data_IF_172462269081
#
_entry.id   IF_172462269081
#
_cell.length_a   1.000
_cell.length_b   1.000
_cell.length_c   1.000
_cell.angle_alpha   90.00
_cell.angle_beta   90.00
_cell.angle_gamma   90.00
#
_symmetry.space_group_name_H-M   'P 1'
#
loop_
_entity.id
_entity.type
_entity.pdbx_description
1 polymer ?
#
# COMPACT_ATOMS: atom_id res chain seq x y z
N UNK A 1 -15.96 13.82 15.44
CA UNK A 1 -14.46 14.66 15.38
C UNK A 1 -14.79 13.94 13.47
N UNK A 2 -14.99 15.27 12.83
CA UNK A 2 -14.88 15.14 11.66
C UNK A 2 -13.04 14.53 10.87
N UNK A 3 -12.47 14.16 9.75
CA UNK A 3 -11.66 13.63 9.91
C UNK A 3 -10.38 15.01 9.75
N UNK A 4 -10.81 15.86 9.38
CA UNK A 4 -10.31 17.26 9.31
C UNK A 4 -10.49 17.86 10.88
N UNK A 5 -10.95 17.84 11.68
CA UNK A 5 -11.05 17.85 13.15
C UNK A 5 -9.75 16.97 14.12
N UNK A 6 -9.17 15.91 13.31
CA UNK A 6 -8.54 14.88 13.54
C UNK A 6 -7.09 15.49 13.34
N UNK A 7 -6.71 15.92 11.94
CA UNK A 7 -5.69 16.19 11.69
C UNK A 7 -5.32 17.94 12.15
N UNK A 8 -6.55 18.80 12.88
CA UNK A 8 -6.49 20.04 13.39
C UNK A 8 -5.99 19.46 14.66
N UNK A 9 -5.81 18.45 15.55
CA UNK A 9 -5.76 18.34 16.70
C UNK A 9 -4.25 17.32 16.68
N UNK A 10 -3.42 16.91 15.75
CA UNK A 10 -2.66 16.48 15.61
C UNK A 10 -1.54 17.64 15.14
N UNK A 11 -1.93 18.91 14.01
CA UNK A 11 -1.13 19.88 13.94
C UNK A 11 -1.35 20.73 15.08
N UNK A 12 -1.77 20.65 16.16
CA UNK A 12 -1.56 21.46 17.35
C UNK A 12 -0.91 21.35 18.06
N UNK A 13 -0.48 19.77 18.15
CA UNK A 13 0.92 19.17 19.17
C UNK A 13 1.85 19.24 18.17
N UNK A 14 3.21 19.51 19.11
CA UNK A 14 4.61 19.46 18.93
C UNK A 14 5.03 18.53 18.04
N UNK A 15 5.88 19.00 16.92
CA UNK A 15 6.34 17.47 16.20
C UNK A 15 6.95 16.38 17.23
N UNK A 16 6.51 15.04 16.47
CA UNK A 16 7.26 13.95 17.33
C UNK A 16 6.89 13.56 18.54
N UNK A 17 5.74 14.33 19.12
CA UNK A 17 5.33 14.48 20.35
C UNK A 17 4.11 13.15 20.25
N UNK A 18 3.06 13.05 19.36
CA UNK A 18 2.10 12.01 19.18
C UNK A 18 2.53 10.37 18.84
N UNK A 19 1.85 9.23 19.53
CA UNK A 19 2.00 8.42 19.95
C UNK A 19 0.66 7.69 19.17
N UNK A 20 0.84 7.12 17.86
CA UNK A 20 -0.04 5.72 17.19
C UNK A 20 -0.07 4.96 17.13
N UNK A 21 -1.29 4.69 17.81
CA UNK A 21 -1.78 3.16 18.48
C UNK A 21 -2.67 2.21 17.86
N UNK A 22 -2.06 1.20 16.47
CA UNK A 22 -3.45 0.42 15.75
C UNK A 22 -3.15 -1.13 15.83
N UNK A 23 -3.99 -1.92 16.16
CA UNK A 23 -3.94 -3.55 16.29
C UNK A 23 -4.60 -4.29 14.74
N UNK A 24 -4.19 -3.36 13.77
CA UNK A 24 -4.73 -3.70 12.43
C UNK A 24 -5.91 -4.03 12.21
N UNK A 25 -6.64 -4.56 11.24
CA UNK A 25 -7.74 -5.70 10.75
C UNK A 25 -8.10 -6.64 11.98
N UNK A 26 -6.87 -7.61 12.01
CA UNK A 26 -7.08 -8.73 12.43
C UNK A 26 -7.07 -9.14 13.70
N UNK A 27 -6.42 -8.00 14.58
CA UNK A 27 -6.40 -8.47 16.22
C UNK A 27 -7.37 -7.75 16.64
N UNK A 28 -8.62 -8.75 18.15
CA UNK A 28 -9.00 -7.73 18.96
C UNK A 28 -8.53 -7.96 20.37
N UNK A 29 -8.42 -6.91 21.08
CA UNK A 29 -7.92 -6.82 22.29
C UNK A 29 -8.44 -7.60 23.46
N UNK A 30 -8.10 -8.22 24.39
CA UNK A 30 -9.01 -8.52 25.78
C UNK A 30 -9.16 -7.41 26.22
N UNK A 31 -10.38 -7.30 27.40
CA UNK A 31 -10.85 -6.15 28.17
C UNK A 31 -9.61 -5.61 29.02
N UNK A 32 -9.05 -6.43 29.99
CA UNK A 32 -7.24 -6.80 30.43
C UNK A 32 -6.41 -5.81 29.46
N UNK A 33 -6.13 -5.92 28.34
CA UNK A 33 -5.14 -5.50 27.67
C UNK A 33 -5.17 -3.82 27.20
N UNK A 34 -6.61 -3.84 27.07
CA UNK A 34 -6.99 -2.49 26.96
C UNK A 34 -6.83 -1.90 28.24
N UNK A 35 -7.29 -1.91 29.52
CA UNK A 35 -6.83 -1.49 30.92
C UNK A 35 -5.39 -1.24 30.97
N UNK A 36 -4.22 -2.36 30.69
CA UNK A 36 -3.20 -2.14 30.80
C UNK A 36 -2.33 -0.98 29.59
N UNK A 37 -3.22 -1.34 28.58
CA UNK A 37 -2.94 -0.20 27.42
C UNK A 37 -3.29 1.55 27.83
N UNK A 38 -4.45 1.30 28.09
CA UNK A 38 -4.77 2.66 29.17
C UNK A 38 -4.36 3.31 30.35
N UNK A 39 -3.74 2.31 31.03
CA UNK A 39 -3.22 3.05 32.45
C UNK A 39 -1.49 3.42 31.90
N UNK A 40 -1.17 2.50 30.75
CA UNK A 40 0.24 2.54 30.20
C UNK A 40 0.43 4.17 29.75
N UNK A 41 -0.63 4.47 28.64
CA UNK A 41 -0.89 5.54 27.92
C UNK A 41 -0.72 7.27 29.41
N UNK A 42 -2.17 6.78 30.05
CA UNK A 42 -1.99 7.79 31.18
C UNK A 42 -0.93 8.42 32.16
N UNK A 43 0.10 6.60 32.27
CA UNK A 43 1.21 6.97 32.92
C UNK A 43 2.18 7.59 32.69
N UNK A 44 1.98 7.51 31.06
CA UNK A 44 3.40 8.21 30.16
C UNK A 44 3.58 9.90 30.03
N UNK A 45 2.30 10.02 30.07
CA UNK A 45 2.40 11.40 29.92
C UNK A 45 1.81 11.89 27.97
N UNK A 46 2.44 10.93 27.30
CA UNK A 46 2.28 11.24 26.12
C UNK A 46 0.99 11.52 25.84
N UNK A 47 1.08 12.70 24.32
CA UNK A 47 0.21 13.13 23.69
C UNK A 47 -0.25 11.46 22.72
N UNK A 48 -1.43 10.82 22.47
CA UNK A 48 -1.69 9.98 21.81
C UNK A 48 -3.03 9.62 20.89
N UNK A 49 -2.48 8.64 19.92
CA UNK A 49 -3.75 8.47 18.64
C UNK A 49 -4.14 7.14 19.10
N UNK A 50 -5.51 6.68 19.37
CA UNK A 50 -5.77 5.82 19.25
C UNK A 50 -6.76 5.11 18.87
N UNK A 51 -6.57 3.96 17.95
CA UNK A 51 -7.96 3.15 17.02
C UNK A 51 -8.28 1.82 17.65
N UNK A 52 -9.42 1.97 18.07
CA UNK A 52 -9.79 1.29 18.54
C UNK A 52 -10.97 0.84 18.11
N UNK A 53 -11.46 -1.21 18.22
CA UNK A 53 -12.16 -1.38 17.20
C UNK A 53 -13.51 -1.29 18.06
N UNK A 54 -14.28 -0.95 17.73
CA UNK A 54 -16.29 -1.16 17.85
C UNK A 54 -15.91 -3.49 17.78
N UNK A 55 -16.70 -3.21 19.14
CA UNK A 55 -17.31 -5.24 19.10
C UNK A 55 -17.84 -5.63 17.49
N UNK A 56 -17.32 -6.76 17.40
CA UNK A 56 -18.57 -7.60 15.84
C UNK A 56 -19.69 -7.69 16.58
N UNK A 57 -20.70 -7.18 15.38
CA UNK A 57 -22.36 -7.32 16.08
C UNK A 57 -22.37 -8.59 16.46
N UNK A 58 -22.65 -9.56 15.51
CA UNK A 58 -22.65 -10.85 15.87
C UNK A 58 -21.75 -12.13 16.51
N UNK A 59 -20.71 -11.35 17.28
CA UNK A 59 -19.68 -12.21 18.40
C UNK A 59 -20.38 -12.46 19.90
N UNK A 60 -21.29 -12.05 20.06
CA UNK A 60 -21.92 -11.84 21.95
C UNK A 60 -21.06 -11.39 22.27
N UNK A 61 -20.15 -10.70 22.22
CA UNK A 61 -18.89 -10.30 23.14
C UNK A 61 -19.13 -8.71 23.52
N UNK A 62 -18.99 -8.34 24.79
CA UNK A 62 -18.90 -7.32 25.00
C UNK A 62 -18.41 -6.20 24.86
N UNK A 63 -18.79 -5.06 24.67
CA UNK A 63 -18.03 -3.89 24.28
C UNK A 63 -16.78 -3.59 25.23
N UNK A 64 -15.75 -3.58 24.19
CA UNK A 64 -14.63 -3.31 25.14
C UNK A 64 -14.56 -1.70 25.73
N UNK A 65 -14.86 -1.39 26.77
CA UNK A 65 -15.12 -0.01 27.85
C UNK A 65 -13.54 0.22 27.96
N UNK A 66 -13.87 1.36 27.69
CA UNK A 66 -12.32 2.49 28.25
C UNK A 66 -12.39 1.92 29.94
N UNK A 67 -11.28 2.41 30.73
CA UNK A 67 -11.45 2.38 32.29
C UNK A 67 -12.30 3.79 32.53
N UNK A 68 -12.67 3.60 33.53
CA UNK A 68 -13.52 4.36 34.03
C UNK A 68 -12.58 5.32 34.46
N UNK A 69 -13.23 7.13 33.62
CA UNK A 69 -12.77 8.21 33.56
C UNK A 69 -11.20 8.25 32.58
N UNK A 70 -11.27 7.64 31.78
CA UNK A 70 -9.87 7.58 30.83
C UNK A 70 -9.81 8.72 30.06
N UNK A 71 -11.21 9.10 29.37
CA UNK A 71 -10.98 10.33 28.65
C UNK A 71 -10.87 11.52 29.66
N UNK A 72 -11.60 11.95 30.31
CA UNK A 72 -10.98 13.09 31.31
C UNK A 72 -9.39 13.02 31.98
N UNK A 73 -9.30 12.07 32.46
CA UNK A 73 -8.32 11.68 33.32
C UNK A 73 -6.92 11.94 31.52
N UNK A 74 -7.18 11.40 30.25
CA UNK A 74 -6.47 11.48 29.49
C UNK A 74 -6.59 13.18 28.63
N UNK A 75 -7.73 13.76 28.93
CA UNK A 75 -7.97 14.97 28.04
C UNK A 75 -8.07 15.54 27.04
N UNK A 76 -7.05 16.92 26.91
CA UNK A 76 -6.78 17.09 25.66
C UNK A 76 -5.92 16.21 24.65
N UNK A 77 -4.59 15.19 25.77
CA UNK A 77 -3.89 14.79 25.04
C UNK A 77 -3.89 13.43 24.28
N UNK A 78 -5.05 13.11 24.40
CA UNK A 78 -6.12 11.81 23.52
C UNK A 78 -6.62 12.13 22.57
N UNK A 79 -6.54 11.59 21.30
CA UNK A 79 -7.69 11.50 20.69
C UNK A 79 -8.20 9.52 20.52
N UNK A 80 -9.30 9.18 20.88
CA UNK A 80 -9.81 8.00 20.98
C UNK A 80 -10.53 7.73 20.10
N UNK A 81 -10.64 6.95 19.51
CA UNK A 81 -11.99 6.64 18.58
C UNK A 81 -12.08 5.37 18.13
N UNK A 82 -13.98 4.88 18.86
CA UNK A 82 -14.72 4.32 17.86
C UNK A 82 -15.20 5.28 16.66
N UNK A 83 -14.88 6.22 16.78
CA UNK A 83 -15.22 7.13 15.17
C UNK A 83 -13.73 6.76 14.43
N UNK A 84 -12.89 6.30 14.80
CA UNK A 84 -11.64 5.19 13.64
C UNK A 84 -12.79 4.72 12.75
N UNK A 85 -13.67 4.57 12.91
CA UNK A 85 -14.67 4.01 11.80
C UNK A 85 -15.02 4.78 10.49
N UNK A 86 -15.13 6.74 11.16
CA UNK A 86 -15.26 7.36 10.13
C UNK A 86 -13.93 7.55 8.94
N UNK A 87 -12.88 7.88 9.79
CA UNK A 87 -11.37 7.28 9.59
C UNK A 87 -11.30 6.49 8.60
N UNK A 88 -12.28 5.03 8.68
CA UNK A 88 -11.66 3.58 8.21
C UNK A 88 -12.67 3.89 6.83
N UNK A 89 -14.22 4.66 7.38
CA UNK A 89 -14.72 4.69 5.88
C UNK A 89 -14.38 6.25 4.98
N UNK A 90 -13.46 7.00 5.35
CA UNK A 90 -12.60 7.51 4.54
C UNK A 90 -11.64 7.10 3.48
N UNK A 91 -10.75 5.95 4.58
CA UNK A 91 -10.12 4.73 4.11
C UNK A 91 -10.74 3.93 2.68
N UNK A 92 -11.74 3.61 3.11
CA UNK A 92 -12.55 3.18 1.99
C UNK A 92 -12.66 3.89 0.63
N UNK A 93 -13.49 5.02 0.94
CA UNK A 93 -13.05 5.70 -0.28
C UNK A 93 -12.36 5.97 -1.30
N UNK A 94 -11.07 6.05 -0.54
CA UNK A 94 -9.83 6.15 -0.81
C UNK A 94 -9.12 4.84 -1.51
N UNK A 95 -9.66 3.35 -1.14
CA UNK A 95 -9.44 2.58 -1.24
C UNK A 95 -10.41 2.49 -3.24
N UNK A 96 -11.45 2.70 -2.83
CA UNK A 96 -12.08 2.43 -4.04
C UNK A 96 -11.64 3.25 -5.23
N UNK A 97 -10.92 4.78 -5.19
CA UNK A 97 -10.45 5.39 -5.34
C UNK A 97 -9.46 4.72 -6.73
N UNK A 98 -8.59 3.92 -5.47
CA UNK A 98 -7.01 3.10 -6.03
C UNK A 98 -7.62 2.30 -6.90
N UNK A 99 -8.46 1.22 -6.44
CA UNK A 99 -9.43 0.22 -7.45
C UNK A 99 -9.64 0.83 -8.86
N UNK A 100 -10.80 1.72 -8.83
CA UNK A 100 -10.94 2.26 -10.01
C UNK A 100 -9.71 2.63 -10.99
N UNK A 101 -8.36 3.53 -10.14
CA UNK A 101 -7.25 3.93 -10.83
C UNK A 101 -6.57 2.87 -11.78
N UNK A 102 -6.80 1.21 -11.02
CA UNK A 102 -6.01 0.29 -11.56
C UNK A 102 -6.54 -1.14 -12.33
N UNK A 103 -7.70 -0.36 -12.31
CA UNK A 103 -9.02 -1.17 -12.79
C UNK A 103 -8.62 -1.22 -14.69
N UNK A 104 -8.87 -2.43 -15.25
CA UNK A 104 -8.57 -2.45 -16.95
C UNK A 104 -8.97 -1.07 -17.46
N UNK A 105 -7.93 -0.05 -18.47
CA UNK A 105 -8.60 1.00 -18.76
C UNK A 105 -8.23 2.25 -17.76
N UNK A 106 -7.99 1.96 -16.28
CA UNK A 106 -8.10 2.92 -14.97
C UNK A 106 -6.58 3.86 -15.92
N UNK A 107 -6.83 4.93 -14.84
CA UNK A 107 -5.31 5.68 -14.72
C UNK A 107 -3.84 5.42 -14.43
N UNK A 108 -4.10 4.07 -13.96
CA UNK A 108 -3.16 3.80 -13.03
C UNK A 108 -2.57 2.33 -14.85
N UNK A 109 -3.79 2.13 -14.88
CA UNK A 109 -3.28 0.90 -15.69
C UNK A 109 -3.24 1.44 -17.34
N UNK A 110 -3.35 2.50 -17.63
CA UNK A 110 -3.28 3.35 -18.86
C UNK A 110 -1.72 3.72 -18.87
N UNK A 111 -1.14 4.26 -17.74
CA UNK A 111 0.14 4.78 -17.22
C UNK A 111 1.22 3.83 -17.80
N UNK A 112 0.30 2.70 -16.92
CA UNK A 112 1.34 0.86 -16.94
C UNK A 112 1.58 0.72 -18.83
N UNK A 113 0.62 0.95 -19.42
CA UNK A 113 0.56 0.13 -20.92
C UNK A 113 1.53 0.82 -21.24
N UNK A 114 1.48 2.48 -21.53
CA UNK A 114 2.36 3.79 -21.79
C UNK A 114 3.51 3.34 -21.69
N UNK A 115 3.98 3.10 -20.10
CA UNK A 115 5.37 2.62 -19.95
C UNK A 115 5.93 1.65 -20.65
N UNK A 116 5.01 0.26 -20.85
CA UNK A 116 5.46 -0.98 -21.34
C UNK A 116 5.93 -0.88 -22.63
N UNK A 117 4.80 -0.43 -23.40
CA UNK A 117 5.07 0.50 -25.19
C UNK A 117 6.17 1.17 -25.17
N UNK A 118 6.53 2.31 -24.47
CA UNK A 118 7.88 2.44 -24.49
C UNK A 118 9.08 1.89 -24.36
N UNK A 119 9.07 0.84 -23.39
CA UNK A 119 10.21 0.19 -23.28
C UNK A 119 10.06 -1.06 -24.19
N UNK A 120 8.73 -1.45 -24.94
CA UNK A 120 8.80 -2.26 -26.22
C UNK A 120 9.94 -1.44 -27.32
N UNK A 121 9.43 0.06 -27.56
CA UNK A 121 10.25 0.65 -28.60
C UNK A 121 11.41 1.04 -28.53
N UNK A 122 11.64 0.72 -27.22
CA UNK A 122 13.25 1.11 -27.10
C UNK A 122 14.02 -0.39 -27.06
N UNK A 123 13.33 -1.15 -26.68
CA UNK A 123 14.39 -2.48 -27.03
C UNK A 123 13.83 -3.07 -28.64
N UNK A 124 13.15 -2.73 -29.50
CA UNK A 124 13.13 -3.13 -30.83
C UNK A 124 13.99 -2.28 -31.86
N UNK A 125 14.58 -0.57 -30.96
CA UNK A 125 15.16 -0.10 -31.57
C UNK A 125 16.72 -0.34 -31.21
N UNK A 126 16.76 -1.08 -30.57
CA UNK A 126 18.06 -1.40 -29.91
C UNK A 126 18.69 -3.26 -30.66
N UNK A 127 17.32 -3.85 -30.80
CA UNK A 127 17.75 -4.74 -31.82
C UNK A 127 17.30 -4.50 -32.98
N UNK A 128 17.11 -3.43 -33.85
CA UNK A 128 17.45 -3.47 -34.91
C UNK A 128 18.69 -2.38 -35.50
N UNK A 129 19.54 -2.27 -34.41
CA UNK A 129 20.44 -1.54 -34.67
C UNK A 129 22.07 -2.73 -34.91
N UNK A 130 21.65 -3.37 -34.11
CA UNK A 130 22.49 -4.62 -34.54
C UNK A 130 21.95 -5.33 -35.62
N UNK A 131 20.98 -5.57 -36.22
CA UNK A 131 20.95 -6.22 -37.35
C UNK A 131 21.86 -5.71 -39.05
N UNK A 132 21.93 -4.55 -38.16
CA UNK A 132 22.21 -3.47 -39.82
C UNK A 132 23.91 -3.28 -39.69
N UNK A 133 24.32 -4.35 -38.73
CA UNK A 133 25.83 -4.50 -38.34
C UNK A 133 26.72 -5.82 -38.78
N UNK A 134 25.54 -6.58 -38.97
CA UNK A 134 25.91 -8.29 -39.23
C UNK A 134 25.42 -8.48 -40.55
N UNK A 135 24.43 -7.64 -41.61
CA UNK A 135 24.53 -8.21 -42.52
C UNK A 135 25.35 -8.14 -43.85
N UNK A 136 26.57 -8.12 -43.75
CA UNK A 136 27.89 -7.73 -44.99
C UNK A 136 28.29 -9.23 -44.86
N UNK A 137 28.51 -10.48 -43.96
CA UNK A 137 28.80 -11.89 -44.39
C UNK A 137 27.71 -12.39 -44.44
N UNK A 138 27.93 -13.66 -44.90
CA UNK A 138 27.52 -15.50 -44.97
C UNK A 138 26.05 -15.62 -45.72
N UNK A 139 26.06 -15.48 -46.84
CA UNK A 139 25.64 -16.61 -47.38
C UNK A 139 26.26 -18.14 -47.67
N UNK A 140 25.54 -18.94 -46.78
CA UNK A 140 25.83 -20.25 -46.22
C UNK A 140 24.98 -21.27 -47.46
N UNK A 141 24.60 -20.61 -48.47
CA UNK A 141 23.47 -21.86 -49.32
C UNK A 141 24.90 -21.63 -50.34
N UNK A 142 25.10 -20.80 -50.64
CA UNK A 142 26.04 -21.06 -51.69
C UNK A 142 27.34 -21.98 -51.78
N UNK A 143 27.36 -21.98 -50.34
CA UNK A 143 28.78 -22.86 -49.94
C UNK A 143 28.42 -24.38 -49.47
N UNK A 144 27.08 -24.59 -48.95
CA UNK A 144 26.82 -25.69 -48.80
C UNK A 144 26.58 -26.31 -50.58
N UNK A 145 26.11 -25.73 -51.52
CA UNK A 145 26.21 -26.25 -52.71
C UNK A 145 27.33 -26.71 -53.44
N UNK A 146 28.63 -26.00 -53.42
CA UNK A 146 29.84 -26.13 -53.44
C UNK A 146 30.61 -27.32 -52.85
N UNK A 147 30.09 -28.01 -51.35
CA UNK A 147 30.59 -28.86 -51.05
C UNK A 147 29.88 -30.38 -51.82
N UNK A 148 29.14 -30.36 -52.04
CA UNK A 148 28.02 -31.37 -52.64
C UNK A 148 27.95 -31.71 -53.73
N UNK A 149 28.31 -30.60 -54.81
CA UNK A 149 28.98 -30.98 -56.18
C UNK A 149 30.56 -31.72 -56.01
N UNK A 150 31.00 -31.20 -54.59
CA UNK A 150 32.42 -32.07 -54.96
C UNK A 150 32.72 -33.39 -54.26
N UNK A 151 31.77 -34.03 -53.77
CA UNK A 151 31.64 -35.11 -53.39
C UNK A 151 31.25 -36.25 -54.10
N UNK A 152 30.57 -35.88 -55.21
CA UNK A 152 29.64 -36.65 -56.01
C UNK A 152 30.82 -37.10 -57.07
N UNK A 153 31.69 -36.24 -57.44
CA UNK A 153 32.98 -36.46 -58.65
C UNK A 153 34.25 -37.25 -57.81
N UNK A 154 34.50 -38.15 -57.05
CA UNK A 154 35.40 -38.95 -56.23
C UNK A 154 34.78 -40.37 -55.75
#
# INVERSE_FOLDING_TARGET
MKADDCLEWLDSKPAQSVVYISFGSVVYLSQEQVNEIAHGLLNSGVSFLWVMKPPHKDAGVELLVLPEGFLEKAGDNATVGFKATEMKQNALKWKAAAEEAVAEGGSSDRNIQAFVDEVRTRSAAITGKSTSAIGADLDLASKVELVESKLVES
#
